data_IF_746474462130
#
_entry.id   IF_746474462130
#
_cell.length_a   1.000
_cell.length_b   1.000
_cell.length_c   1.000
_cell.angle_alpha   90.00
_cell.angle_beta   90.00
_cell.angle_gamma   90.00
#
_symmetry.space_group_name_H-M   'P 1'
#
loop_
_entity.id
_entity.type
_entity.pdbx_description
1 polymer ?
#
# COMPACT_ATOMS: atom_id res chain seq x y z
N UNK A 1 -19.91 -9.88 21.64
CA UNK A 1 -19.10 -10.52 21.76
C UNK A 1 -19.31 -11.82 20.93
N UNK A 2 -18.84 -12.05 19.82
CA UNK A 2 -18.68 -12.98 19.25
C UNK A 2 -17.53 -14.32 19.14
N UNK A 3 -17.63 -15.42 19.27
CA UNK A 3 -16.56 -16.14 19.75
C UNK A 3 -16.15 -17.20 18.26
N UNK A 4 -15.09 -16.97 17.82
CA UNK A 4 -14.41 -17.70 16.73
C UNK A 4 -13.18 -18.79 17.10
N UNK A 5 -13.24 -19.60 16.82
CA UNK A 5 -12.52 -20.60 16.60
C UNK A 5 -11.47 -20.91 15.70
N UNK A 6 -10.58 -21.10 15.94
CA UNK A 6 -9.54 -20.88 14.56
C UNK A 6 -9.01 -22.36 14.83
N UNK A 7 -8.30 -23.35 13.84
CA UNK A 7 -7.54 -23.95 13.37
C UNK A 7 -6.33 -23.83 13.09
N UNK A 8 -5.27 -24.26 14.08
CA UNK A 8 -3.69 -23.93 13.51
C UNK A 8 -2.92 -24.93 14.08
N UNK A 9 -1.57 -24.82 12.99
CA UNK A 9 -0.57 -25.51 13.17
C UNK A 9 -0.32 -25.29 14.68
N UNK A 10 0.49 -26.54 15.14
CA UNK A 10 1.56 -26.79 16.54
C UNK A 10 2.33 -24.97 16.24
N UNK A 11 3.31 -25.27 15.89
CA UNK A 11 4.20 -23.92 15.56
C UNK A 11 3.32 -22.45 15.54
N UNK A 12 2.46 -22.22 15.16
CA UNK A 12 1.52 -20.84 15.11
C UNK A 12 1.24 -20.72 16.32
N UNK A 13 0.49 -21.89 16.94
CA UNK A 13 0.17 -21.92 18.14
C UNK A 13 0.96 -21.41 19.36
N UNK A 14 2.38 -22.39 19.20
CA UNK A 14 3.54 -21.98 20.38
C UNK A 14 4.05 -20.24 19.52
N UNK A 15 4.32 -19.99 18.52
CA UNK A 15 4.62 -18.69 18.27
C UNK A 15 3.26 -17.79 18.79
N UNK A 16 2.35 -17.68 18.64
CA UNK A 16 1.22 -17.17 19.53
C UNK A 16 1.13 -17.06 20.46
N UNK A 17 1.83 -17.51 21.29
CA UNK A 17 1.86 -18.04 23.20
C UNK A 17 3.00 -17.40 22.95
N UNK A 18 4.05 -17.58 22.49
CA UNK A 18 5.39 -16.94 23.01
C UNK A 18 5.35 -15.12 22.70
N UNK A 19 4.74 -14.94 21.92
CA UNK A 19 4.31 -13.16 21.37
C UNK A 19 3.19 -12.83 22.69
N UNK A 20 2.32 -13.84 22.61
CA UNK A 20 1.34 -13.07 23.91
C UNK A 20 2.21 -13.11 25.04
N UNK A 21 2.46 -13.87 25.42
CA UNK A 21 3.46 -13.77 27.28
C UNK A 21 4.73 -12.49 26.99
N UNK A 22 5.18 -12.30 25.78
CA UNK A 22 6.29 -11.23 25.70
C UNK A 22 5.65 -9.83 25.37
N UNK A 23 4.41 -9.61 25.42
CA UNK A 23 3.57 -8.35 25.45
C UNK A 23 2.20 -8.65 25.92
N UNK A 24 2.66 -9.66 27.05
CA UNK A 24 1.89 -9.42 28.38
C UNK A 24 -0.02 -9.38 28.08
N UNK A 25 -0.07 -9.58 26.85
CA UNK A 25 -1.67 -9.89 26.70
C UNK A 25 -2.54 -11.26 26.33
N UNK A 26 -3.30 -11.19 26.24
CA UNK A 26 -3.85 -12.41 25.95
C UNK A 26 -4.34 -12.68 24.47
N UNK A 27 -4.25 -13.95 23.96
CA UNK A 27 -3.77 -14.36 22.61
C UNK A 27 -4.76 -13.74 21.92
N UNK A 28 -6.29 -13.76 22.56
CA UNK A 28 -7.37 -12.97 22.10
C UNK A 28 -7.01 -11.64 21.35
N UNK A 29 -6.39 -10.64 22.15
CA UNK A 29 -6.03 -9.34 21.81
C UNK A 29 -5.38 -9.20 21.34
N UNK A 30 -4.05 -10.33 20.89
CA UNK A 30 -2.83 -10.04 20.44
C UNK A 30 -3.27 -10.94 19.02
N UNK A 31 -4.27 -11.34 18.76
CA UNK A 31 -4.64 -11.90 17.30
C UNK A 31 -5.59 -10.51 16.85
N UNK A 32 -6.78 -9.96 17.58
CA UNK A 32 -7.63 -8.42 17.42
C UNK A 32 -6.25 -7.47 16.74
N UNK A 33 -5.28 -6.84 17.29
CA UNK A 33 -4.44 -6.25 17.29
C UNK A 33 -3.46 -6.64 15.93
N UNK A 34 -3.14 -7.69 16.01
CA UNK A 34 -2.41 -8.10 14.47
C UNK A 34 -3.36 -8.03 13.09
N UNK A 35 -4.79 -8.46 13.14
CA UNK A 35 -5.70 -8.37 12.02
C UNK A 35 -6.00 -6.93 11.96
N UNK A 36 -6.04 -5.86 13.15
CA UNK A 36 -6.57 -4.36 12.56
C UNK A 36 -4.63 -3.83 12.10
N UNK A 37 -3.66 -3.90 12.47
CA UNK A 37 -2.40 -4.11 11.87
C UNK A 37 -1.77 -4.21 10.55
N UNK A 38 -2.68 -5.78 10.22
CA UNK A 38 -2.32 -5.92 8.83
C UNK A 38 -3.33 -5.20 7.90
N UNK A 39 -4.81 -4.52 8.40
CA UNK A 39 -5.70 -3.97 7.53
C UNK A 39 -4.95 -2.60 7.52
N UNK A 40 -4.35 -1.94 8.66
CA UNK A 40 -3.58 -0.63 8.22
C UNK A 40 -2.24 -1.15 6.93
N UNK A 41 -2.11 -2.07 7.14
CA UNK A 41 -0.41 -2.13 6.41
C UNK A 41 -1.07 -2.42 4.34
N UNK A 42 -2.25 -3.44 4.53
CA UNK A 42 -2.88 -3.56 3.28
C UNK A 42 -3.64 -2.07 2.73
N UNK A 43 -3.92 -0.97 3.32
CA UNK A 43 -4.51 -0.05 2.72
C UNK A 43 -2.94 0.85 2.50
N UNK A 44 -1.81 1.05 3.27
CA UNK A 44 -0.79 1.79 3.50
C UNK A 44 0.10 0.79 2.22
N UNK A 45 -0.15 0.07 1.59
CA UNK A 45 0.40 -0.32 0.32
C UNK A 45 -0.40 -0.18 -0.99
N UNK A 46 -1.87 -0.37 -0.68
CA UNK A 46 -2.73 0.14 -1.70
C UNK A 46 -2.78 2.13 -1.88
N UNK A 47 -2.27 2.91 -0.89
CA UNK A 47 -1.88 4.04 -1.26
C UNK A 47 -0.68 4.16 -1.94
N UNK A 48 0.35 3.72 -1.70
CA UNK A 48 1.35 3.83 -2.39
C UNK A 48 1.23 3.40 -3.80
N UNK A 49 0.48 2.46 -4.09
CA UNK A 49 0.23 1.58 -5.59
C UNK A 49 -0.42 3.11 -6.03
N UNK A 50 -1.16 3.46 -5.39
CA UNK A 50 -2.50 4.74 -6.02
C UNK A 50 -1.40 5.65 -6.36
N UNK A 51 -0.23 6.17 -5.39
CA UNK A 51 0.44 7.73 -5.74
C UNK A 51 1.62 7.24 -6.75
N UNK A 52 2.06 5.74 -6.74
CA UNK A 52 2.80 5.65 -7.64
C UNK A 52 1.99 5.83 -9.16
N UNK A 53 1.09 5.38 -9.48
CA UNK A 53 0.07 5.02 -10.89
C UNK A 53 -0.22 6.65 -10.72
N UNK A 54 -0.62 7.47 -10.21
CA UNK A 54 -0.81 8.85 -10.27
C UNK A 54 0.27 9.05 -10.46
N UNK A 55 1.85 9.36 -10.09
CA UNK A 55 2.95 9.82 -10.51
C UNK A 55 3.52 9.39 -11.85
N UNK A 56 3.60 7.97 -12.04
CA UNK A 56 3.22 7.66 -13.19
C UNK A 56 2.57 8.52 -14.32
N UNK A 57 1.69 8.88 -14.54
CA UNK A 57 0.66 9.27 -15.10
C UNK A 57 0.72 10.98 -15.68
N UNK A 58 0.80 11.23 -14.12
CA UNK A 58 1.52 12.94 -14.31
C UNK A 58 2.65 13.48 -14.92
N UNK A 59 3.94 12.67 -15.00
CA UNK A 59 4.76 12.27 -15.29
C UNK A 59 5.20 12.09 -17.13
N UNK A 60 4.03 10.91 -17.16
CA UNK A 60 3.73 11.23 -19.00
C UNK A 60 3.26 12.08 -19.35
N UNK A 61 2.10 12.86 -19.07
CA UNK A 61 1.01 13.84 -19.16
C UNK A 61 2.00 14.79 -19.54
N UNK A 62 3.24 14.87 -18.85
CA UNK A 62 4.15 16.14 -18.62
C UNK A 62 4.96 16.46 -19.60
N UNK A 63 5.61 15.04 -20.13
CA UNK A 63 6.53 14.64 -21.13
C UNK A 63 5.94 15.05 -22.43
N UNK A 64 4.65 14.42 -22.51
CA UNK A 64 4.18 14.77 -23.93
C UNK A 64 3.68 16.51 -24.14
N UNK A 65 3.50 16.76 -22.81
CA UNK A 65 3.74 18.41 -23.04
C UNK A 65 4.47 19.08 -23.56
N UNK A 66 5.36 18.82 -22.77
CA UNK A 66 6.40 19.42 -23.69
C UNK A 66 7.11 19.04 -24.87
N UNK A 67 6.88 17.94 -25.74
CA UNK A 67 6.70 17.41 -26.84
C UNK A 67 5.63 18.66 -27.51
N UNK A 68 4.72 18.60 -27.43
CA UNK A 68 4.09 19.10 -28.01
C UNK A 68 4.71 21.11 -28.14
N UNK A 69 4.94 21.43 -27.01
CA UNK A 69 5.72 22.65 -26.98
C UNK A 69 6.96 22.80 -28.06
N UNK A 70 7.80 22.43 -27.85
CA UNK A 70 8.87 22.06 -28.80
C UNK A 70 8.78 21.88 -30.16
N UNK A 71 7.62 21.04 -30.46
CA UNK A 71 6.63 20.89 -31.42
C UNK A 71 6.58 22.09 -32.06
N UNK A 72 5.72 23.27 -31.32
CA UNK A 72 5.15 24.59 -31.94
C UNK A 72 6.15 25.87 -32.34
N UNK A 73 7.75 24.83 -31.47
CA UNK A 73 8.48 26.48 -31.84
C UNK A 73 8.79 27.00 -33.02
N UNK A 74 8.94 26.25 -34.27
CA UNK A 74 8.57 26.73 -35.73
C UNK A 74 7.05 27.19 -35.97
N UNK A 75 5.98 27.01 -35.03
CA UNK A 75 4.65 27.31 -36.14
C UNK A 75 4.85 28.31 -36.28
N UNK A 76 4.24 28.42 -37.73
CA UNK A 76 4.46 30.32 -37.83
C UNK A 76 5.77 30.64 -38.23
N UNK A 77 6.59 30.15 -38.80
CA UNK A 77 7.75 30.53 -38.89
C UNK A 77 8.60 30.26 -40.37
N UNK A 78 7.78 29.37 -40.85
CA UNK A 78 7.96 28.47 -42.70
C UNK A 78 8.12 29.74 -43.24
N UNK A 79 7.82 30.84 -43.35
CA UNK A 79 7.80 32.20 -44.25
C UNK A 79 8.75 33.09 -44.04
N UNK A 80 9.56 33.17 -42.84
CA UNK A 80 10.55 34.36 -43.01
C UNK A 80 12.44 33.65 -43.31
#
# INVERSE_FOLDING_TARGET
MRTVTLKADSAFFDKLTRLSKELQITKSEFIRRSVSEYERHLYREKLKANIRNASEKVRKANTDTVKDFETAVNDGLENV
#
